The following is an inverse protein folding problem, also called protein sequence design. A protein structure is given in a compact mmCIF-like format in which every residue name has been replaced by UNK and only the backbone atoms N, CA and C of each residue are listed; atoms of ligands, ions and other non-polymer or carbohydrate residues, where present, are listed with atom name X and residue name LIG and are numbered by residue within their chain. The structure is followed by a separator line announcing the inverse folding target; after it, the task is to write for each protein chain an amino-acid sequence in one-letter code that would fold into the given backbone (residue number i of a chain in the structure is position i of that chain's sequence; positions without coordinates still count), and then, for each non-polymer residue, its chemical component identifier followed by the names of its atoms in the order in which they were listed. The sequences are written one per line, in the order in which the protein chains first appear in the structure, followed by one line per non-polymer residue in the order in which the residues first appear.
data_IF_517739654634
#
_entry.id   IF_517739654634
#
_cell.length_a   1.000
_cell.length_b   1.000
_cell.length_c   1.000
_cell.angle_alpha   90.00
_cell.angle_beta   90.00
_cell.angle_gamma   90.00
#
_symmetry.space_group_name_H-M   'P 1'
#
loop_
_entity.id
_entity.type
_entity.pdbx_description
1 polymer ?
#
# COMPACT_ATOMS: atom_id res chain seq x y z
N UNK A 1 -40.47 -18.42 3.50
CA UNK A 1 -39.99 -18.73 2.36
C UNK A 1 -39.50 -17.82 1.67
N UNK A 2 -40.53 -16.70 1.58
CA UNK A 2 -39.71 -15.41 0.49
C UNK A 2 -39.45 -14.73 0.99
N UNK A 3 -39.19 -14.56 2.53
CA UNK A 3 -38.85 -13.43 3.71
C UNK A 3 -37.29 -14.15 3.43
N UNK A 4 -36.62 -15.05 2.62
CA UNK A 4 -35.22 -15.61 2.86
C UNK A 4 -34.58 -15.24 1.54
N UNK A 5 -35.11 -15.07 0.27
CA UNK A 5 -35.51 -14.60 -0.95
C UNK A 5 -34.74 -13.21 -1.09
N UNK A 6 -35.72 -12.20 -0.13
CA UNK A 6 -35.84 -10.98 -0.52
C UNK A 6 -34.79 -10.64 0.28
N UNK A 7 -34.19 -11.23 1.77
CA UNK A 7 -32.33 -11.19 2.14
C UNK A 7 -31.98 -11.56 1.23
N UNK A 8 -31.49 -12.21 0.68
CA UNK A 8 -30.62 -12.80 -0.27
C UNK A 8 -30.20 -11.33 -1.46
N UNK A 9 -31.80 -11.16 -2.46
CA UNK A 9 -31.70 -10.05 -2.95
C UNK A 9 -30.90 -9.07 -2.60
N UNK A 10 -31.45 -8.46 -1.19
CA UNK A 10 -30.94 -7.69 -1.05
C UNK A 10 -29.76 -7.62 -0.38
N UNK A 11 -28.95 -8.78 -0.20
CA UNK A 11 -27.64 -8.80 -0.02
C UNK A 11 -26.65 -8.01 -1.19
N UNK A 12 -27.07 -9.58 -1.99
CA UNK A 12 -25.96 -9.67 -3.21
C UNK A 12 -26.66 -7.95 -4.23
N UNK A 13 -27.09 -6.90 -3.88
CA UNK A 13 -27.04 -5.29 -4.42
C UNK A 13 -26.66 -4.92 -3.78
N UNK A 14 -26.46 -4.94 -2.35
CA UNK A 14 -25.27 -4.47 -1.63
C UNK A 14 -24.11 -4.78 -1.40
N UNK A 15 -23.43 -6.19 -1.90
CA UNK A 15 -22.37 -6.52 -2.06
C UNK A 15 -22.17 -5.85 -3.62
N UNK A 16 -23.04 -6.26 -4.78
CA UNK A 16 -22.51 -5.89 -5.82
C UNK A 16 -23.11 -4.12 -5.46
N UNK A 17 -23.88 -3.11 -4.94
CA UNK A 17 -22.99 -1.73 -5.16
C UNK A 17 -21.79 -1.49 -4.00
N UNK A 18 -21.29 -2.76 -3.28
CA UNK A 18 -20.30 -2.21 -2.98
C UNK A 18 -18.92 -2.99 -4.01
N UNK A 19 -18.95 -3.73 -4.30
CA UNK A 19 -17.79 -4.25 -5.65
C UNK A 19 -18.24 -3.13 -6.61
N UNK A 20 -18.86 -2.10 -7.11
CA UNK A 20 -18.83 -1.44 -8.14
C UNK A 20 -17.83 0.19 -7.32
N UNK A 21 -18.46 0.48 -5.56
CA UNK A 21 -17.51 1.59 -5.63
C UNK A 21 -15.72 0.85 -5.04
N UNK A 22 -15.16 -0.11 -4.77
CA UNK A 22 -14.25 -0.69 -4.56
C UNK A 22 -13.76 -0.88 -6.01
N UNK A 23 -14.09 -0.79 -7.10
CA UNK A 23 -13.40 -0.62 -8.41
C UNK A 23 -13.56 0.43 -8.66
N UNK A 24 -14.44 1.47 -8.63
CA UNK A 24 -14.04 3.01 -9.02
C UNK A 24 -12.99 3.39 -8.19
N UNK A 25 -12.85 3.03 -6.73
CA UNK A 25 -11.76 3.51 -6.22
C UNK A 25 -10.15 2.82 -6.49
N UNK A 26 -9.82 1.62 -7.14
CA UNK A 26 -9.18 0.78 -7.59
C UNK A 26 -8.87 1.60 -9.17
N UNK A 27 -9.82 2.04 -9.80
CA UNK A 27 -9.54 2.77 -10.68
C UNK A 27 -9.15 4.00 -10.86
N UNK A 28 -9.51 4.88 -9.39
CA UNK A 28 -8.81 6.23 -9.13
C UNK A 28 -7.74 6.00 -8.52
N UNK A 29 -7.41 5.27 -8.15
CA UNK A 29 -5.53 4.25 -7.61
C UNK A 29 -4.81 4.66 -9.03
N UNK A 30 -5.56 3.83 -10.16
CA UNK A 30 -4.92 3.64 -10.91
C UNK A 30 -4.48 4.72 -11.59
N UNK A 31 -5.80 5.23 -12.64
CA UNK A 31 -5.79 6.99 -13.65
C UNK A 31 -5.19 8.04 -12.69
N UNK A 32 -5.15 7.89 -11.35
CA UNK A 32 -4.27 9.51 -10.83
C UNK A 32 -2.71 9.09 -10.64
N UNK A 33 -2.37 8.79 -9.05
CA UNK A 33 -1.38 8.98 -8.55
C UNK A 33 -0.31 8.03 -9.36
N UNK A 34 -0.79 6.80 -10.09
CA UNK A 34 0.01 5.40 -10.87
C UNK A 34 0.29 6.34 -12.39
N UNK A 35 -0.57 6.43 -13.01
CA UNK A 35 -0.06 7.46 -14.27
C UNK A 35 0.89 8.73 -14.24
N UNK A 36 0.39 9.41 -13.26
CA UNK A 36 1.27 10.47 -12.81
C UNK A 36 2.24 10.37 -12.63
N UNK A 37 3.05 8.98 -12.17
CA UNK A 37 4.04 8.47 -11.49
C UNK A 37 4.98 7.99 -13.12
N UNK A 38 4.57 7.21 -13.46
CA UNK A 38 4.53 6.46 -15.13
C UNK A 38 5.10 7.56 -15.87
N UNK A 39 4.06 8.67 -16.44
CA UNK A 39 4.90 10.07 -16.91
C UNK A 39 6.21 10.88 -16.64
N UNK A 40 6.07 10.66 -14.65
CA UNK A 40 7.44 11.47 -14.40
C UNK A 40 8.50 10.49 -14.62
N UNK A 41 8.20 8.89 -14.56
CA UNK A 41 9.23 8.12 -14.88
C UNK A 41 9.69 8.19 -16.54
N UNK A 42 8.60 8.10 -17.50
CA UNK A 42 9.32 8.14 -18.78
C UNK A 42 9.95 9.25 -19.23
N UNK A 43 9.73 10.67 -18.59
CA UNK A 43 10.44 11.99 -18.81
C UNK A 43 11.51 11.68 -18.38
N UNK A 44 11.59 11.06 -17.75
CA UNK A 44 13.34 10.77 -16.70
C UNK A 44 13.99 9.83 -17.47
N UNK A 45 13.53 9.02 -18.16
CA UNK A 45 14.14 7.59 -18.95
C UNK A 45 14.34 8.80 -19.78
N UNK A 46 13.63 9.29 -21.13
CA UNK A 46 13.49 9.86 -22.19
C UNK A 46 15.07 11.34 -21.86
N UNK A 47 14.91 11.77 -20.80
CA UNK A 47 16.00 12.79 -20.72
C UNK A 47 17.18 12.00 -20.44
N UNK A 48 17.60 10.90 -20.03
CA UNK A 48 18.67 10.64 -19.68
C UNK A 48 18.99 9.63 -20.91
N UNK A 49 18.01 8.96 -22.03
CA UNK A 49 18.29 8.19 -23.35
C UNK A 49 19.16 9.63 -24.00
N UNK A 50 18.30 10.54 -23.87
CA UNK A 50 18.35 11.63 -25.41
C UNK A 50 19.94 12.71 -24.91
N UNK A 51 20.13 12.15 -23.61
CA UNK A 51 21.67 12.60 -22.57
C UNK A 51 22.76 11.93 -23.27
N UNK A 52 21.90 10.59 -23.02
CA UNK A 52 23.40 9.63 -23.24
C UNK A 52 23.53 9.66 -24.98
N UNK A 53 22.36 9.12 -25.52
CA UNK A 53 23.23 9.51 -27.01
C UNK A 53 23.54 10.59 -27.77
N UNK A 54 23.22 11.74 -27.14
CA UNK A 54 24.07 13.23 -27.63
C UNK A 54 25.58 13.07 -26.66
N UNK A 55 25.43 12.48 -25.38
CA UNK A 55 26.99 12.50 -25.03
C UNK A 55 27.90 10.97 -25.32
N UNK A 56 27.73 10.36 -26.01
CA UNK A 56 28.19 8.52 -26.17
C UNK A 56 28.17 8.22 -24.80
N UNK A 57 27.51 8.41 -23.55
CA UNK A 57 28.38 8.17 -22.28
C UNK A 57 26.82 8.08 -21.31
N UNK A 58 26.19 6.61 -20.79
CA UNK A 58 25.57 6.75 -19.57
C UNK A 58 27.32 7.11 -18.46
N UNK A 59 26.57 8.08 -17.71
CA UNK A 59 27.52 7.64 -16.57
C UNK A 59 26.96 7.75 -15.88
N UNK A 60 28.20 6.79 -14.47
CA UNK A 60 27.17 6.22 -13.30
C UNK A 60 26.61 7.28 -12.70
N UNK A 61 26.98 8.78 -12.80
CA UNK A 61 26.10 9.93 -11.86
C UNK A 61 24.66 9.80 -12.62
N UNK A 62 24.32 9.29 -13.66
CA UNK A 62 22.76 9.65 -14.29
C UNK A 62 21.99 8.83 -13.87
N UNK A 63 22.93 7.37 -13.84
CA UNK A 63 22.17 6.09 -12.93
C UNK A 63 22.03 6.00 -11.29
N UNK A 64 22.80 6.56 -10.95
CA UNK A 64 22.77 7.36 -9.32
C UNK A 64 21.27 8.00 -9.46
N UNK A 65 21.39 9.35 -10.08
CA UNK A 65 20.22 10.25 -10.00
C UNK A 65 19.03 9.50 -10.35
N UNK A 66 18.84 8.60 -11.49
CA UNK A 66 17.75 7.95 -11.76
C UNK A 66 17.28 7.14 -10.33
N UNK A 67 18.19 6.07 -10.17
CA UNK A 67 17.89 5.29 -8.96
C UNK A 67 17.53 5.97 -7.59
N UNK A 68 18.08 7.22 -7.34
CA UNK A 68 17.86 8.05 -5.87
C UNK A 68 16.35 8.58 -6.22
N UNK A 69 15.88 9.21 -7.37
CA UNK A 69 14.51 9.65 -7.59
C UNK A 69 13.60 8.36 -7.68
N UNK A 70 13.59 7.42 -7.83
CA UNK A 70 12.96 6.32 -8.00
C UNK A 70 12.61 5.60 -6.50
N UNK A 71 13.57 6.04 -5.77
CA UNK A 71 13.66 5.49 -4.13
C UNK A 71 13.14 6.59 -3.26
N UNK A 72 13.19 7.44 -3.79
CA UNK A 72 12.37 8.83 -3.47
C UNK A 72 10.32 8.71 -3.56
N UNK A 73 10.67 8.47 -4.72
CA UNK A 73 8.84 7.87 -5.03
C UNK A 73 8.49 7.25 -4.37
N UNK A 74 9.13 5.77 -3.67
CA UNK A 74 8.78 4.73 -3.38
C UNK A 74 8.82 4.91 -1.53
N UNK A 75 10.04 5.79 -1.30
CA UNK A 75 9.65 6.22 -0.12
C UNK A 75 8.37 7.35 0.35
N UNK A 76 8.26 8.48 -0.85
CA UNK A 76 6.62 9.25 -0.68
C UNK A 76 5.93 8.34 -0.60
N UNK A 77 5.55 7.21 -1.49
CA UNK A 77 4.36 6.57 -1.54
C UNK A 77 3.57 5.81 -0.54
N UNK A 78 5.21 4.98 0.26
CA UNK A 78 5.21 4.44 1.42
C UNK A 78 4.79 4.96 2.62
N UNK A 79 5.10 6.67 2.53
CA UNK A 79 4.56 7.32 3.75
C UNK A 79 3.12 8.08 3.47
N UNK A 80 2.84 8.08 2.48
CA UNK A 80 1.81 8.47 1.97
C UNK A 80 0.19 7.76 2.28
N UNK A 81 1.18 6.16 2.09
CA UNK A 81 0.24 4.98 2.62
C UNK A 81 0.20 4.64 4.20
N UNK A 82 1.24 4.85 4.73
CA UNK A 82 1.22 4.70 6.04
C UNK A 82 0.22 5.75 6.90
N UNK A 83 0.47 7.29 6.13
CA UNK A 83 0.09 8.34 6.79
C UNK A 83 -1.81 8.11 6.60
N UNK A 84 -1.86 7.81 5.37
CA UNK A 84 -2.84 7.01 5.43
C UNK A 84 -3.77 5.95 6.08
N UNK A 85 -3.03 5.27 6.53
CA UNK A 85 -3.47 4.03 7.20
C UNK A 85 -3.97 4.56 8.91
N UNK A 86 -2.77 5.04 9.23
CA UNK A 86 -2.70 6.05 10.53
C UNK A 86 -4.01 6.82 10.44
N UNK A 87 -4.53 7.44 9.81
CA UNK A 87 -5.37 9.13 9.74
C UNK A 87 -6.59 8.27 9.32
N UNK A 88 -6.57 7.37 8.53
CA UNK A 88 -8.05 6.43 8.32
C UNK A 88 -8.15 5.66 9.09
N UNK A 89 -7.10 4.84 9.98
CA UNK A 89 -8.18 4.16 11.60
C UNK A 89 -8.59 5.25 12.40
N UNK A 90 -8.34 6.58 12.02
CA UNK A 90 -8.88 7.68 12.90
C UNK A 90 -10.38 8.28 12.32
N UNK A 91 -10.74 7.55 11.34
CA UNK A 91 -11.83 8.21 10.96
C UNK A 91 -12.87 7.37 10.42
N UNK A 92 -12.29 5.78 10.76
CA UNK A 92 -13.81 5.10 10.93
C UNK A 92 -14.18 4.20 12.20
N UNK A 93 -14.87 4.55 12.53
CA UNK A 93 -15.92 3.91 13.68
C UNK A 93 -15.24 3.13 14.80
N UNK A 94 -15.97 3.34 15.96
CA UNK A 94 -15.88 3.02 16.94
C UNK A 94 -14.60 2.79 18.10
N UNK A 95 -14.65 3.63 18.78
CA UNK A 95 -14.22 3.66 20.34
C UNK A 95 -12.61 2.86 20.78
N UNK A 96 -11.80 3.93 20.39
CA UNK A 96 -10.35 3.53 21.67
C UNK A 96 -9.54 5.13 21.81
N UNK A 97 -9.04 5.25 22.60
CA UNK A 97 -8.88 6.84 23.58
C UNK A 97 -7.71 6.70 22.14
N UNK A 98 -7.64 8.08 22.18
CA UNK A 98 -6.27 8.68 21.52
C UNK A 98 -5.19 8.27 21.96
N UNK A 99 -4.80 7.51 23.26
CA UNK A 99 -4.04 6.81 23.58
C UNK A 99 -3.38 5.40 23.00
N UNK A 100 -4.55 5.14 21.40
CA UNK A 100 -4.20 3.37 21.21
C UNK A 100 -3.49 3.34 20.53
N UNK A 101 -3.35 4.54 19.45
CA UNK A 101 -2.26 4.12 18.54
C UNK A 101 -0.47 4.35 19.08
N UNK A 102 -0.29 5.07 20.34
CA UNK A 102 1.27 4.97 21.09
C UNK A 102 1.09 3.59 21.65
N UNK A 103 -0.46 2.88 22.33
CA UNK A 103 -0.14 1.80 23.38
C UNK A 103 0.06 0.86 22.18
N UNK A 104 -0.67 1.14 20.88
CA UNK A 104 -0.39 -0.32 19.85
C UNK A 104 0.90 -0.20 18.98
N UNK A 105 1.80 0.49 19.14
CA UNK A 105 3.21 0.84 18.21
C UNK A 105 4.06 0.37 19.63
N UNK A 106 3.72 0.58 20.84
CA UNK A 106 4.30 -0.14 22.26
C UNK A 106 4.34 -1.64 22.58
N UNK A 107 2.90 -2.18 22.29
CA UNK A 107 2.65 -3.42 22.17
C UNK A 107 3.47 -4.20 21.37
N UNK A 108 3.43 -3.71 19.54
CA UNK A 108 4.38 -4.73 18.52
C UNK A 108 5.36 -4.35 18.83
N UNK A 109 6.41 -3.21 19.47
CA UNK A 109 7.56 -3.03 19.76
C UNK A 109 7.90 -4.05 21.26
N UNK A 110 6.81 -4.15 22.04
CA UNK A 110 7.13 -5.48 23.10
C UNK A 110 6.75 -7.09 22.62
N UNK A 111 6.53 -7.11 21.36
CA UNK A 111 6.17 -8.13 21.35
C UNK A 111 4.49 -8.85 21.47
N UNK A 112 3.62 -9.02 20.54
CA UNK A 112 2.10 -8.83 20.64
C UNK A 112 1.86 -10.02 21.47
N UNK A 113 1.27 -10.57 22.84
CA UNK A 113 1.00 -11.49 23.37
C UNK A 113 -0.46 -12.31 22.71
N UNK A 114 0.29 -13.26 21.98
CA UNK A 114 -0.18 -14.67 21.48
C UNK A 114 -1.27 -13.86 20.36
N UNK A 115 -0.95 -14.29 19.34
CA UNK A 115 -1.72 -14.51 18.08
C UNK A 115 -0.83 -14.24 17.13
N UNK A 116 -0.39 -15.54 16.18
CA UNK A 116 0.44 -15.81 15.08
C UNK A 116 1.15 -14.43 14.17
N UNK A 117 2.26 -13.95 14.46
CA UNK A 117 3.12 -13.58 13.64
C UNK A 117 3.75 -14.67 13.06
N UNK A 118 3.86 -14.79 12.19
CA UNK A 118 4.39 -15.82 10.93
C UNK A 118 5.61 -14.62 10.86
N UNK A 119 6.88 -14.85 11.61
CA UNK A 119 7.60 -14.46 11.59
C UNK A 119 8.88 -14.99 10.33
N UNK A 120 9.46 -14.36 9.11
CA UNK A 120 10.42 -15.18 8.34
C UNK A 120 11.20 -16.39 8.80
N UNK A 121 10.26 -17.61 8.47
CA UNK A 121 11.19 -18.79 7.99
C UNK A 121 12.77 -18.53 8.16
N UNK A 122 13.20 -18.74 9.28
CA UNK A 122 15.21 -18.36 8.72
C UNK A 122 15.45 -20.04 8.60
N UNK A 123 16.78 -20.87 7.73
CA UNK A 123 17.15 -21.94 8.29
C UNK A 123 17.10 -22.70 9.19
N UNK A 124 17.13 -23.80 9.89
CA UNK A 124 17.03 -24.22 11.15
C UNK A 124 16.36 -23.97 12.30
N UNK A 125 15.06 -23.16 11.99
CA UNK A 125 14.27 -22.99 13.05
C UNK A 125 12.36 -23.61 12.71
N UNK A 126 12.19 -24.44 12.53
CA UNK A 126 10.76 -24.95 12.65
C UNK A 126 9.86 -24.05 13.12
N UNK A 127 8.61 -23.93 12.38
CA UNK A 127 7.65 -22.95 12.96
C UNK A 127 6.05 -24.26 13.53
N UNK A 128 6.19 -23.74 15.00
CA UNK A 128 5.20 -24.06 15.68
C UNK A 128 3.76 -24.04 15.56
N UNK A 129 2.82 -24.23 15.02
CA UNK A 129 1.32 -24.06 15.36
C UNK A 129 0.90 -24.22 16.42
N UNK A 130 0.15 -23.14 17.06
CA UNK A 130 -0.18 -23.49 18.71
C UNK A 130 -1.98 -23.82 18.10
N UNK A 131 -2.23 -25.20 18.09
CA UNK A 131 -4.06 -25.58 18.35
C UNK A 131 -4.50 -24.45 19.62
#
# INVERSE_FOLDING_TARGET
MDEDWDRMVVGVRADASGFARDVAEMRAALEGPLAAGADRAGRAIEMTLARAVRTGKLGFEDLKTVALSAMGEIAANALRAGIGSVFGSVTGGSGSAPGGALASVLLAALGAPGRATGGPVSPGRPFWVGE
#
